data_IF_843816489608
#
_entry.id   IF_843816489608
#
_cell.length_a   1.000
_cell.length_b   1.000
_cell.length_c   1.000
_cell.angle_alpha   90.00
_cell.angle_beta   90.00
_cell.angle_gamma   90.00
#
_symmetry.space_group_name_H-M   'P 1'
#
loop_
_entity.id
_entity.type
_entity.pdbx_description
1 polymer ?
#
# COMPACT_ATOMS: atom_id res chain seq x y z
N UNK A 1 32.69 -14.32 1.65
CA UNK A 1 32.34 -13.29 1.17
C UNK A 1 31.35 -12.68 1.96
N UNK A 2 31.74 -11.52 2.25
CA UNK A 2 30.72 -10.63 3.46
C UNK A 2 29.56 -9.79 2.94
N UNK A 3 29.67 -10.03 2.08
CA UNK A 3 28.22 -9.13 1.21
C UNK A 3 27.12 -10.30 1.21
N UNK A 4 27.15 -11.63 1.84
CA UNK A 4 26.31 -12.21 1.40
C UNK A 4 25.75 -12.31 2.77
N UNK A 5 24.11 -12.33 3.10
CA UNK A 5 23.79 -12.64 4.31
C UNK A 5 22.06 -13.48 4.41
N UNK A 6 22.40 -14.45 5.29
CA UNK A 6 21.01 -15.17 5.05
C UNK A 6 20.21 -15.05 6.32
N UNK A 7 18.94 -14.91 6.95
CA UNK A 7 18.02 -15.13 7.85
C UNK A 7 16.74 -15.27 7.74
N UNK A 8 15.98 -15.23 9.01
CA UNK A 8 14.71 -15.39 8.67
C UNK A 8 13.72 -14.02 9.20
N UNK A 9 12.42 -13.75 8.34
CA UNK A 9 12.09 -12.47 8.18
C UNK A 9 10.52 -13.22 7.89
N UNK A 10 9.63 -12.35 8.92
CA UNK A 10 8.10 -12.71 8.01
C UNK A 10 7.89 -14.11 7.65
N UNK A 11 8.27 -15.37 8.58
CA UNK A 11 7.96 -17.05 8.24
C UNK A 11 8.72 -17.12 7.31
N UNK A 12 9.72 -17.06 6.53
CA UNK A 12 10.54 -17.41 6.27
C UNK A 12 11.81 -17.11 5.57
N UNK A 13 12.96 -18.09 4.97
CA UNK A 13 13.85 -17.46 5.04
C UNK A 13 14.28 -16.73 3.90
N UNK A 14 15.19 -15.49 3.81
CA UNK A 14 15.66 -14.78 3.08
C UNK A 14 17.18 -14.46 3.11
N UNK A 15 17.62 -13.82 1.43
CA UNK A 15 19.17 -13.99 1.53
C UNK A 15 19.07 -12.22 0.80
N UNK A 16 19.94 -11.67 1.27
CA UNK A 16 20.90 -10.32 0.91
C UNK A 16 21.81 -10.76 0.31
N UNK A 17 22.14 -10.83 -1.00
CA UNK A 17 23.72 -10.68 -1.99
C UNK A 17 24.25 -9.08 -2.27
N UNK A 18 25.34 -8.47 -1.70
CA UNK A 18 25.61 -7.78 -2.26
C UNK A 18 27.11 -7.51 -2.44
N UNK A 19 27.67 -7.02 -3.71
CA UNK A 19 28.91 -6.80 -3.77
C UNK A 19 29.99 -6.32 -2.75
N UNK A 20 29.32 -5.38 -1.98
CA UNK A 20 30.06 -4.60 -1.24
C UNK A 20 29.87 -5.42 0.28
N UNK A 21 30.52 -5.70 1.62
CA UNK A 21 30.08 -5.85 2.72
C UNK A 21 28.76 -5.51 2.89
N UNK A 22 28.45 -6.33 4.07
CA UNK A 22 27.13 -6.18 4.79
C UNK A 22 27.52 -5.28 6.12
N UNK A 23 27.43 -3.95 6.63
CA UNK A 23 27.74 -3.56 7.83
C UNK A 23 26.98 -3.79 8.82
N UNK A 24 26.78 -3.87 9.64
CA UNK A 24 25.96 -3.87 10.79
C UNK A 24 24.82 -2.92 10.66
N UNK A 25 25.43 -1.99 10.42
CA UNK A 25 24.71 -0.89 9.85
C UNK A 25 23.60 -0.88 9.22
N UNK A 26 23.82 -1.42 7.92
CA UNK A 26 23.06 -1.83 7.12
C UNK A 26 22.46 -3.08 6.98
N UNK A 27 22.87 -4.66 8.07
CA UNK A 27 22.16 -5.24 8.33
C UNK A 27 20.82 -4.81 9.76
N UNK A 28 21.12 -3.86 10.62
CA UNK A 28 20.22 -3.08 11.76
C UNK A 28 19.11 -2.39 10.72
N UNK A 29 19.58 -1.06 9.44
CA UNK A 29 18.72 -0.69 8.71
C UNK A 29 17.52 -1.65 8.40
N UNK A 30 17.80 -2.88 7.52
CA UNK A 30 17.27 -3.91 6.91
C UNK A 30 16.39 -4.33 7.86
N UNK A 31 17.01 -4.88 9.11
CA UNK A 31 15.65 -5.32 10.32
C UNK A 31 14.90 -4.81 10.70
N UNK A 32 14.90 -3.43 11.04
CA UNK A 32 14.33 -2.38 11.56
C UNK A 32 13.17 -2.16 10.66
N UNK A 33 13.50 -2.15 9.30
CA UNK A 33 12.76 -1.77 8.12
C UNK A 33 11.53 -3.10 7.83
N UNK A 34 12.21 -4.24 8.45
CA UNK A 34 11.01 -5.49 7.48
C UNK A 34 10.22 -5.46 9.52
N UNK A 35 10.85 -5.25 10.38
CA UNK A 35 9.51 -5.24 11.55
C UNK A 35 8.85 -4.51 11.33
N UNK A 36 8.86 -3.23 11.44
CA UNK A 36 7.96 -2.07 10.66
C UNK A 36 7.03 -2.56 9.83
N UNK A 37 7.61 -2.95 8.92
CA UNK A 37 6.78 -3.58 7.28
C UNK A 37 5.49 -4.91 8.61
N UNK A 38 5.92 -6.13 9.54
CA UNK A 38 5.44 -6.89 10.29
C UNK A 38 4.60 -5.62 11.35
N UNK A 39 4.89 -4.94 12.07
CA UNK A 39 4.05 -4.17 12.77
C UNK A 39 2.88 -3.58 11.98
N UNK A 40 2.87 -3.30 10.82
CA UNK A 40 1.84 -2.83 10.07
C UNK A 40 0.65 -3.66 9.44
N UNK A 41 1.84 -4.56 8.88
CA UNK A 41 0.78 -5.28 7.55
C UNK A 41 0.76 -7.33 8.39
N UNK A 42 0.78 -7.41 9.25
CA UNK A 42 0.98 -8.80 10.03
C UNK A 42 -0.49 -9.04 10.52
N UNK A 43 -1.19 -9.85 10.25
CA UNK A 43 -2.13 -10.63 10.52
C UNK A 43 -2.26 -11.18 11.74
N UNK A 44 -0.93 -12.01 11.97
CA UNK A 44 -0.81 -12.88 12.83
C UNK A 44 0.06 -12.31 14.30
N UNK A 45 0.40 -10.95 14.25
CA UNK A 45 0.86 -10.18 15.03
C UNK A 45 0.34 -9.41 15.62
N UNK A 46 -0.20 -9.63 17.06
CA UNK A 46 -1.45 -8.44 17.95
C UNK A 46 -0.17 -7.12 17.89
N UNK A 47 -1.45 -6.35 18.06
CA UNK A 47 -1.36 -4.94 17.77
C UNK A 47 -0.85 -4.10 16.52
N UNK A 48 -0.94 -5.28 15.55
CA UNK A 48 -0.30 -4.28 14.40
C UNK A 48 -1.59 -3.43 13.67
N UNK A 49 -1.24 -2.87 12.66
CA UNK A 49 -2.38 -2.34 12.16
C UNK A 49 -3.28 -2.61 11.43
N UNK A 50 -3.33 -4.28 11.04
CA UNK A 50 -3.70 -5.15 10.39
C UNK A 50 -5.00 -5.55 11.61
N UNK A 51 -4.43 -6.05 12.83
CA UNK A 51 -4.98 -6.38 13.96
C UNK A 51 -6.18 -4.86 14.39
N UNK A 52 -5.77 -3.64 14.32
CA UNK A 52 -7.01 -2.80 14.61
C UNK A 52 -7.63 -2.78 13.33
N UNK A 53 -7.61 -3.01 12.20
CA UNK A 53 -8.39 -3.17 11.23
C UNK A 53 -9.93 -4.25 11.49
N UNK A 54 -9.46 -4.91 12.25
CA UNK A 54 -9.55 -6.63 12.63
C UNK A 54 -10.83 -6.18 13.44
N UNK A 55 -10.31 -5.34 14.49
CA UNK A 55 -11.19 -5.27 15.57
C UNK A 55 -12.26 -3.91 15.49
N UNK A 56 -12.21 -2.95 14.97
CA UNK A 56 -12.98 -1.60 14.88
C UNK A 56 -13.22 -1.41 13.34
N UNK A 57 -14.38 -1.12 13.10
CA UNK A 57 -15.00 -0.38 11.89
C UNK A 57 -14.03 1.13 12.31
N UNK A 58 -13.91 1.97 10.98
CA UNK A 58 -13.66 3.39 10.73
C UNK A 58 -12.01 3.91 10.34
N UNK A 59 -11.41 4.60 11.03
CA UNK A 59 -10.46 5.26 10.11
C UNK A 59 -9.07 4.97 10.71
N UNK A 60 -8.18 3.95 9.80
CA UNK A 60 -7.05 3.60 10.33
C UNK A 60 -5.83 4.29 9.77
N UNK A 61 -4.60 5.08 10.76
CA UNK A 61 -3.19 5.03 9.95
C UNK A 61 -3.01 4.50 9.10
N UNK A 62 -2.57 3.82 7.86
CA UNK A 62 -1.75 3.07 7.18
C UNK A 62 -0.52 3.40 7.30
N UNK A 63 1.09 2.75 7.07
CA UNK A 63 2.43 3.38 7.10
C UNK A 63 2.34 4.66 6.07
N UNK A 64 3.18 5.40 5.88
CA UNK A 64 3.55 6.28 5.00
C UNK A 64 3.39 5.90 3.54
N UNK A 65 4.09 4.31 3.11
CA UNK A 65 4.35 3.79 2.10
C UNK A 65 3.09 2.50 1.84
N UNK A 66 2.33 3.19 2.35
CA UNK A 66 1.02 1.76 2.12
C UNK A 66 0.09 2.25 1.03
N UNK A 67 0.16 3.43 0.16
CA UNK A 67 -0.02 4.25 -1.16
C UNK A 67 0.37 2.97 -1.96
N UNK A 68 1.30 2.66 -2.34
CA UNK A 68 1.96 1.95 -3.71
C UNK A 68 1.29 0.35 -3.55
N UNK A 69 1.47 0.03 -2.67
CA UNK A 69 1.13 -1.74 -2.12
C UNK A 69 -0.93 -1.47 -2.42
N UNK A 70 -1.51 -0.60 -1.69
CA UNK A 70 -3.01 -0.53 -2.15
C UNK A 70 -3.41 -0.05 -3.18
N UNK A 71 -2.52 0.59 -4.10
CA UNK A 71 -2.47 1.06 -5.15
C UNK A 71 -2.49 -0.60 -6.96
N UNK A 72 -1.61 -1.34 -5.93
CA UNK A 72 -1.57 -2.73 -6.59
C UNK A 72 -2.93 -3.25 -6.55
N UNK A 73 -2.96 -3.27 -4.83
CA UNK A 73 -4.46 -4.52 -5.20
C UNK A 73 -5.65 -3.66 -5.52
N UNK A 74 -5.80 -2.68 -5.73
CA UNK A 74 -6.86 -1.63 -6.35
C UNK A 74 -6.73 -2.08 -8.04
N UNK A 75 -5.54 -2.37 -8.69
CA UNK A 75 -5.04 -2.50 -9.95
C UNK A 75 -5.46 -4.65 -10.16
N UNK A 76 -5.08 -4.93 -9.22
CA UNK A 76 -5.44 -6.34 -9.44
C UNK A 76 -6.95 -6.93 -9.27
N UNK A 77 -7.48 -6.27 -7.89
CA UNK A 77 -8.71 -6.70 -7.87
C UNK A 77 -9.37 -6.17 -9.15
N UNK A 78 -9.72 -4.93 -9.53
CA UNK A 78 -9.90 -4.80 -10.53
C UNK A 78 -10.16 -5.74 -11.64
N UNK A 79 -8.59 -6.23 -12.13
CA UNK A 79 -8.45 -6.83 -13.19
C UNK A 79 -8.59 -7.95 -13.23
N UNK A 80 -8.99 -8.73 -11.80
CA UNK A 80 -9.52 -10.33 -11.94
C UNK A 80 -10.70 -10.14 -11.40
N UNK A 81 -11.82 -9.20 -11.80
CA UNK A 81 -13.03 -8.98 -11.41
C UNK A 81 -13.75 -9.20 -9.65
N UNK A 82 -12.44 -8.92 -8.78
CA UNK A 82 -12.47 -9.57 -7.39
C UNK A 82 -11.92 -10.35 -7.14
N UNK A 83 -11.31 -11.36 -8.21
CA UNK A 83 -10.72 -12.86 -7.98
C UNK A 83 -9.60 -12.65 -6.69
N UNK A 84 -8.51 -11.35 -6.79
CA UNK A 84 -7.91 -10.92 -6.48
C UNK A 84 -8.28 -10.14 -4.95
N UNK A 85 -8.09 -9.98 -4.12
CA UNK A 85 -8.81 -9.01 -3.04
C UNK A 85 -7.73 -9.05 -1.45
N UNK A 86 -7.28 -7.98 -1.07
CA UNK A 86 -6.80 -8.36 0.00
C UNK A 86 -7.67 -8.16 1.48
N UNK A 87 -9.08 -8.25 0.92
CA UNK A 87 -10.12 -8.43 2.42
C UNK A 87 -10.77 -9.97 2.48
N UNK A 88 -9.87 -10.33 2.43
CA UNK A 88 -10.08 -11.98 2.29
C UNK A 88 -9.87 -13.30 3.44
N UNK A 89 -9.10 -11.87 4.66
CA UNK A 89 -8.25 -12.83 5.77
C UNK A 89 -9.13 -13.46 6.57
N UNK A 90 -10.60 -13.29 6.45
CA UNK A 90 -11.16 -13.34 7.24
C UNK A 90 -12.02 -15.18 6.73
N UNK A 91 -12.06 -15.24 5.28
CA UNK A 91 -12.03 -16.10 4.59
C UNK A 91 -11.07 -17.44 4.66
N UNK A 92 -9.75 -16.78 4.73
CA UNK A 92 -8.35 -17.71 4.83
C UNK A 92 -8.50 -18.32 6.38
N UNK A 93 -9.29 -17.36 7.47
CA UNK A 93 -9.31 -18.25 8.85
C UNK A 93 -10.29 -19.13 9.04
N UNK A 94 -11.27 -18.73 8.29
CA UNK A 94 -12.30 -19.61 8.05
C UNK A 94 -11.93 -21.10 8.19
N UNK A 95 -10.76 -21.10 7.02
CA UNK A 95 -10.89 -22.36 6.52
C UNK A 95 -9.32 -22.69 7.19
N UNK A 96 -8.84 -22.35 8.11
CA UNK A 96 -7.88 -22.39 8.96
C UNK A 96 -6.47 -22.33 8.70
N UNK A 97 -6.35 -21.00 8.25
CA UNK A 97 -5.12 -20.44 8.11
C UNK A 97 -5.13 -19.35 8.77
N UNK A 98 -5.65 -19.20 10.30
CA UNK A 98 -5.37 -18.52 11.54
C UNK A 98 -4.50 -19.05 11.98
N UNK A 99 -3.94 -17.97 12.96
CA UNK A 99 -2.31 -17.94 13.67
C UNK A 99 -2.24 -19.08 13.84
N UNK A 100 -2.77 -19.74 14.15
CA UNK A 100 -2.51 -21.31 15.04
C UNK A 100 -2.25 -22.22 14.11
N UNK A 101 -2.75 -21.91 12.55
CA UNK A 101 -2.35 -22.98 11.83
C UNK A 101 -3.28 -24.14 12.06
N UNK A 102 -5.08 -24.00 12.11
CA UNK A 102 -5.67 -24.62 12.65
C UNK A 102 -5.38 -26.16 11.11
N UNK A 103 -5.50 -25.16 10.06
CA UNK A 103 -5.59 -26.18 8.55
C UNK A 103 -6.90 -27.07 8.87
N UNK A 104 -7.98 -26.67 9.51
CA UNK A 104 -9.21 -27.39 9.26
C UNK A 104 -10.00 -26.14 9.08
N UNK A 105 -11.23 -26.39 7.75
CA UNK A 105 -11.95 -25.27 7.41
C UNK A 105 -13.52 -25.57 8.28
N UNK A 106 -14.13 -24.19 8.99
CA UNK A 106 -14.93 -24.66 9.47
C UNK A 106 -16.43 -24.56 8.40
N UNK A 107 -17.15 -25.43 9.20
CA UNK A 107 -18.89 -25.25 8.18
C UNK A 107 -18.74 -23.79 7.54
N UNK A 108 -19.96 -23.78 6.47
CA UNK A 108 -19.79 -23.20 5.42
C UNK A 108 -19.01 -22.05 4.82
N UNK A 109 -19.22 -20.93 4.51
CA UNK A 109 -18.63 -19.85 3.69
C UNK A 109 -18.23 -18.98 4.32
N UNK A 110 -17.65 -17.95 4.53
CA UNK A 110 -17.05 -16.71 5.02
C UNK A 110 -16.57 -16.04 3.41
N UNK A 111 -18.03 -14.71 3.04
CA UNK A 111 -17.41 -14.22 2.28
C UNK A 111 -16.03 -12.71 2.39
N UNK A 112 -15.84 -12.91 1.90
CA UNK A 112 -14.60 -11.12 1.88
C UNK A 112 -15.35 -10.02 2.10
N UNK A 113 -15.06 -8.93 2.58
CA UNK A 113 -15.63 -7.50 2.24
C UNK A 113 -15.53 -7.04 0.70
N UNK A 114 -16.42 -6.23 0.05
CA UNK A 114 -16.03 -5.88 -1.07
C UNK A 114 -14.96 -4.84 -0.77
N UNK A 115 -14.02 -4.97 -1.76
CA UNK A 115 -12.81 -4.50 -1.75
C UNK A 115 -12.74 -2.73 -2.54
N UNK A 116 -13.71 -2.67 -3.30
CA UNK A 116 -14.47 -1.87 -3.63
C UNK A 116 -15.02 -0.46 -2.95
N UNK A 117 -15.53 -1.06 -1.69
CA UNK A 117 -16.14 -0.21 -0.52
C UNK A 117 -15.45 -0.24 0.21
N UNK A 118 -14.28 0.19 0.04
CA UNK A 118 -13.19 0.28 1.08
C UNK A 118 -12.51 1.52 0.50
N UNK A 119 -12.09 2.44 1.40
CA UNK A 119 -11.84 4.19 1.19
C UNK A 119 -10.08 3.69 1.58
N UNK A 120 -9.76 4.80 0.49
CA UNK A 120 -8.20 5.08 0.95
C UNK A 120 -7.92 6.67 0.80
N UNK A 121 -7.90 7.44 1.71
CA UNK A 121 -7.65 8.69 2.01
C UNK A 121 -6.51 8.89 2.48
N UNK A 122 -5.02 8.60 1.84
CA UNK A 122 -4.10 8.60 2.54
C UNK A 122 -3.52 9.49 3.80
N UNK A 123 -2.85 9.28 4.44
CA UNK A 123 -2.45 7.93 5.00
C UNK A 123 -3.09 6.49 5.67
N UNK A 124 -4.55 7.29 5.44
CA UNK A 124 -5.55 6.40 6.41
C UNK A 124 -6.50 5.71 5.49
N UNK A 125 -6.69 3.92 6.04
CA UNK A 125 -7.80 3.22 5.37
C UNK A 125 -8.99 3.44 6.26
N UNK A 126 -10.51 3.36 5.01
CA UNK A 126 -11.15 3.86 5.92
C UNK A 126 -12.46 2.78 5.30
N UNK A 127 -13.02 1.76 6.61
CA UNK A 127 -13.76 1.09 6.83
C UNK A 127 -15.23 0.80 6.98
N UNK A 128 -16.15 0.33 6.83
CA UNK A 128 -17.57 0.35 7.09
C UNK A 128 -17.49 -0.65 8.27
N UNK A 129 -17.10 -1.72 8.11
CA UNK A 129 -16.66 -2.98 9.40
C UNK A 129 -15.78 -3.22 9.27
N UNK A 130 -15.21 -4.25 10.12
CA UNK A 130 -14.30 -4.67 10.52
C UNK A 130 -14.03 -5.84 9.79
N UNK A 131 -12.75 -6.31 9.58
CA UNK A 131 -12.46 -7.50 8.67
C UNK A 131 -10.58 -7.78 8.65
N UNK A 132 -10.65 -8.96 8.26
CA UNK A 132 -9.04 -9.24 8.41
C UNK A 132 -8.47 -8.50 7.11
N UNK A 133 -7.50 -7.78 7.08
CA UNK A 133 -6.58 -7.48 5.79
C UNK A 133 -5.83 -8.37 5.79
N UNK A 134 -5.06 -9.08 4.76
CA UNK A 134 -4.45 -9.89 4.31
C UNK A 134 -3.48 -9.12 3.13
N UNK A 135 -2.45 -9.03 3.05
CA UNK A 135 -1.36 -8.84 2.05
C UNK A 135 -0.39 -9.96 1.66
N UNK A 136 -0.54 -10.74 1.91
CA UNK A 136 0.61 -12.32 1.96
C UNK A 136 0.49 -12.31 0.44
N UNK A 137 -0.69 -12.23 -0.27
CA UNK A 137 -0.39 -12.17 -2.20
C UNK A 137 0.92 -11.37 -2.56
N UNK A 138 0.96 -10.18 -2.69
CA UNK A 138 1.83 -9.17 -2.59
C UNK A 138 2.70 -8.65 -1.94
N UNK A 139 2.46 -8.63 -1.03
CA UNK A 139 2.86 -7.68 0.79
C UNK A 139 4.67 -8.34 0.51
N UNK A 140 5.00 -9.25 0.49
CA UNK A 140 6.28 -9.70 0.72
C UNK A 140 7.06 -9.26 -0.57
N UNK A 141 6.81 -9.34 -1.90
CA UNK A 141 7.41 -8.35 -3.29
C UNK A 141 7.31 -7.16 -2.90
N UNK A 142 6.45 -6.54 -2.25
CA UNK A 142 6.78 -5.17 -2.11
C UNK A 142 7.77 -4.97 -0.87
N UNK A 143 7.79 -5.72 0.21
CA UNK A 143 8.64 -5.66 1.11
C UNK A 143 10.55 -6.26 0.23
N UNK A 144 10.48 -6.77 -0.35
CA UNK A 144 11.74 -6.84 -0.92
C UNK A 144 11.92 -5.90 -1.94
N UNK A 145 11.45 -5.09 -2.51
CA UNK A 145 11.17 -3.59 -3.11
C UNK A 145 11.88 -2.97 -1.99
N UNK A 146 11.22 -2.58 -0.76
CA UNK A 146 11.87 -2.00 0.18
C UNK A 146 12.81 -1.86 0.96
N UNK A 147 13.06 -3.19 1.09
CA UNK A 147 14.31 -3.59 1.78
C UNK A 147 15.43 -3.21 0.37
N UNK A 148 15.49 -3.29 -0.79
CA UNK A 148 16.59 -3.33 -1.52
C UNK A 148 16.49 -1.54 -1.65
N UNK A 149 15.48 -0.51 -1.46
CA UNK A 149 15.83 0.82 -1.48
C UNK A 149 16.69 1.51 0.05
N UNK A 150 16.27 0.34 1.11
CA UNK A 150 16.63 0.81 2.44
C UNK A 150 18.44 -0.21 2.10
N UNK A 151 19.07 -0.60 1.28
CA UNK A 151 20.43 -1.36 1.20
C UNK A 151 20.95 -0.26 0.25
N UNK A 152 20.23 0.53 -0.94
CA UNK A 152 20.97 0.98 -2.03
C UNK A 152 21.03 2.99 -1.01
N UNK A 153 20.40 2.72 -0.25
CA UNK A 153 20.28 3.81 1.04
C UNK A 153 21.94 4.03 1.06
N UNK A 154 22.61 3.42 1.55
CA UNK A 154 24.11 3.19 1.71
C UNK A 154 25.09 3.44 0.52
N UNK A 155 26.06 4.56 0.82
CA UNK A 155 26.78 5.36 -0.38
C UNK A 155 27.56 4.02 -1.19
N UNK A 156 28.24 3.39 0.38
CA UNK A 156 28.99 1.39 -0.38
C UNK A 156 28.07 0.98 -1.12
N UNK A 157 26.69 0.92 -1.31
CA UNK A 157 25.61 -0.16 -2.27
C UNK A 157 24.91 0.83 -3.50
N UNK A 158 25.39 2.09 -3.31
CA UNK A 158 24.67 2.83 -4.58
C UNK A 158 24.62 2.67 -5.90
N UNK A 159 26.52 2.19 -5.68
CA UNK A 159 26.56 1.44 -7.42
C UNK A 159 27.05 -0.06 -7.75
N UNK A 160 26.50 -0.57 -6.86
CA UNK A 160 27.07 -2.31 -6.74
C UNK A 160 25.49 -3.52 -6.80
N UNK A 161 26.12 -4.23 -7.35
CA UNK A 161 25.12 -5.45 -7.50
C UNK A 161 23.99 -5.50 -6.05
N UNK A 162 23.16 -5.50 -6.21
CA UNK A 162 22.01 -6.30 -4.40
C UNK A 162 21.21 -7.18 -5.34
N UNK A 163 20.97 -8.22 -5.02
CA UNK A 163 20.17 -9.05 -4.36
C UNK A 163 19.45 -9.34 -3.56
N UNK A 164 17.98 -9.16 -3.69
CA UNK A 164 17.15 -9.58 -2.23
C UNK A 164 16.37 -10.68 -3.15
N UNK A 165 16.19 -12.29 -2.23
CA UNK A 165 15.51 -12.87 -2.37
C UNK A 165 14.77 -13.18 -0.45
N UNK A 166 13.46 -13.05 -0.83
CA UNK A 166 12.72 -13.40 0.03
C UNK A 166 11.66 -15.08 0.05
N UNK A 167 12.71 -15.98 -0.48
CA UNK A 167 11.41 -17.12 -0.60
C UNK A 167 11.02 -16.91 -1.95
N UNK A 168 11.75 -16.78 -2.64
CA UNK A 168 11.56 -16.35 -4.18
C UNK A 168 10.84 -15.14 -4.65
N UNK A 169 10.50 -14.82 -4.00
CA UNK A 169 9.98 -12.91 -3.83
C UNK A 169 11.63 -12.54 -4.43
N UNK A 170 11.75 -12.25 -5.63
CA UNK A 170 13.00 -11.56 -5.80
C UNK A 170 13.53 -10.03 -6.51
N UNK A 171 14.20 -9.62 -5.95
CA UNK A 171 14.72 -7.79 -6.90
C UNK A 171 16.34 -8.62 -7.09
N UNK A 172 16.78 -7.79 -8.33
CA UNK A 172 18.03 -7.66 -8.75
C UNK A 172 18.38 -6.56 -9.08
N UNK A 173 19.11 -5.93 -8.63
CA UNK A 173 19.81 -4.42 -9.35
C UNK A 173 20.97 -4.79 -9.71
N UNK A 174 21.44 -5.18 -10.97
CA UNK A 174 22.88 -4.82 -11.62
C UNK A 174 23.86 -3.48 -10.87
N UNK A 175 25.17 -4.43 -10.67
CA UNK A 175 25.92 -3.08 -10.41
C UNK A 175 26.29 -2.39 -11.71
N UNK A 176 26.60 -0.75 -11.83
CA UNK A 176 27.23 0.00 -12.37
C UNK A 176 28.91 -0.51 -12.65
N UNK A 177 29.22 -0.77 -13.75
CA UNK A 177 30.09 -1.37 -14.52
C UNK A 177 30.81 0.13 -14.77
N UNK A 178 31.69 0.44 -13.25
CA UNK A 178 32.64 1.14 -13.96
C UNK A 178 33.63 0.68 -14.92
N UNK A 179 33.17 1.36 -16.51
CA UNK A 179 34.38 1.03 -17.50
C UNK A 179 35.43 1.68 -16.68
N UNK A 180 36.62 1.22 -16.28
CA UNK A 180 37.63 1.74 -16.02
C UNK A 180 37.83 1.90 -17.82
N UNK A 181 37.92 3.17 -18.39
CA UNK A 181 38.76 3.34 -19.44
C UNK A 181 40.29 3.05 -19.15
N UNK A 182 40.79 2.45 -20.15
CA UNK A 182 42.36 1.92 -20.26
C UNK A 182 42.76 3.16 -19.60
N UNK A 183 43.75 3.72 -19.10
CA UNK A 183 44.41 4.90 -19.32
C UNK A 183 45.08 5.00 -20.29
N UNK A 184 45.17 6.30 -20.68
CA UNK A 184 46.21 6.47 -21.81
C UNK A 184 46.65 7.76 -21.08
N UNK A 185 48.15 7.48 -21.08
CA UNK A 185 48.87 8.62 -20.77
C UNK A 185 49.05 9.85 -21.51
N UNK A 186 48.72 10.80 -21.21
CA UNK A 186 48.34 11.77 -22.92
C UNK A 186 47.65 12.41 -23.53
N UNK A 187 46.61 13.42 -22.87
CA UNK A 187 46.13 14.55 -24.48
C UNK A 187 45.10 15.35 -23.18
N UNK A 188 45.21 16.73 -23.63
CA UNK A 188 44.12 17.39 -23.03
C UNK A 188 43.21 17.74 -24.28
N UNK A 189 42.05 17.83 -24.51
CA UNK A 189 41.35 18.46 -25.21
C UNK A 189 39.37 17.95 -25.47
N UNK A 190 38.84 19.03 -25.09
CA UNK A 190 37.18 18.53 -24.90
C UNK A 190 36.74 18.39 -26.46
N UNK A 191 35.72 17.34 -26.65
CA UNK A 191 34.75 17.23 -27.67
C UNK A 191 33.46 17.21 -27.11
N UNK A 192 32.50 17.53 -27.22
CA UNK A 192 31.22 17.70 -26.88
C UNK A 192 30.60 17.21 -28.42
N UNK A 193 29.88 15.64 -28.40
CA UNK A 193 29.60 15.40 -29.78
C UNK A 193 27.60 15.62 -29.24
N UNK A 194 26.98 16.50 -29.81
CA UNK A 194 25.61 16.26 -30.25
C UNK A 194 25.46 15.63 -31.40
N UNK A 195 24.84 14.64 -31.48
CA UNK A 195 23.53 13.93 -33.14
C UNK A 195 22.96 14.96 -33.26
N UNK A 196 22.61 15.90 -33.92
CA UNK A 196 21.34 15.91 -34.67
C UNK A 196 21.06 14.68 -35.37
N UNK A 197 19.48 14.53 -35.60
CA UNK A 197 18.70 14.04 -37.02
C UNK A 197 19.49 14.50 -37.81
N UNK A 198 19.48 13.55 -39.13
CA UNK A 198 20.08 13.76 -40.48
C UNK A 198 18.33 12.86 -41.33
N UNK A 199 17.59 13.74 -41.86
CA UNK A 199 16.77 13.43 -42.93
C UNK A 199 17.34 13.18 -44.06
N UNK A 200 17.10 12.30 -44.95
CA UNK A 200 17.21 12.19 -46.65
C UNK A 200 16.06 12.45 -47.35
N UNK A 201 16.22 13.42 -48.17
CA UNK A 201 15.16 13.63 -49.06
C UNK A 201 15.42 12.81 -50.65
N UNK A 202 15.18 11.80 -50.99
CA UNK A 202 15.82 12.06 -52.84
C UNK A 202 14.41 11.34 -53.44
N UNK A 203 13.71 12.01 -54.04
CA UNK A 203 13.31 12.55 -56.08
C UNK A 203 13.81 11.02 -56.67
N UNK A 204 12.09 11.16 -57.52
CA UNK A 204 11.80 10.35 -58.23
C UNK A 204 12.22 9.39 -59.87
N UNK A 205 11.82 8.57 -60.14
CA UNK A 205 12.87 8.25 -61.25
C UNK A 205 11.58 6.95 -62.03
N UNK A 206 11.54 6.92 -63.26
CA UNK A 206 10.08 5.83 -63.58
C UNK A 206 10.96 4.59 -64.33
N UNK A 207 9.21 3.89 -64.34
CA UNK A 207 9.34 2.91 -65.29
C UNK A 207 9.59 0.89 -64.88
N UNK A 208 8.56 0.68 -65.44
CA UNK A 208 8.56 -0.62 -65.79
C UNK A 208 7.25 -1.94 -64.97
N UNK A 209 6.15 -1.98 -65.50
CA UNK A 209 5.21 -2.77 -65.09
C UNK A 209 5.59 -4.89 -64.79
N UNK A 210 5.07 -4.94 -64.17
CA UNK A 210 4.41 -6.48 -64.49
C UNK A 210 3.20 -6.89 -63.23
N UNK A 211 2.49 -6.99 -63.39
CA UNK A 211 1.33 -7.66 -62.51
C UNK A 211 2.00 -8.72 -62.09
N UNK A 212 1.36 -9.25 -60.49
CA UNK A 212 0.51 -10.50 -60.31
C UNK A 212 0.55 -10.97 -58.95
N UNK A 213 -0.78 -11.24 -57.96
CA UNK A 213 -0.72 -11.75 -56.90
C UNK A 213 -0.69 -10.98 -55.87
N UNK A 214 -2.05 -10.90 -54.97
CA UNK A 214 -2.25 -11.04 -53.77
C UNK A 214 -1.25 -10.24 -52.25
N UNK A 215 -2.50 -9.78 -51.74
CA UNK A 215 -2.80 -9.27 -50.25
C UNK A 215 -1.40 -9.92 -49.29
N UNK A 216 -0.98 -8.75 -48.47
CA UNK A 216 -0.93 -8.71 -47.08
C UNK A 216 -1.92 -7.73 -46.60
N UNK A 217 -1.64 -8.18 -45.10
CA UNK A 217 -3.00 -7.36 -44.43
C UNK A 217 -2.55 -5.89 -43.46
N UNK A 218 -3.23 -4.93 -43.41
CA UNK A 218 -3.34 -3.53 -43.37
C UNK A 218 -3.04 -3.25 -42.04
N UNK A 219 -1.56 -2.96 -41.35
CA UNK A 219 -1.83 -2.18 -40.29
C UNK A 219 -2.40 -0.66 -40.24
N UNK A 220 -3.46 -0.65 -39.11
CA UNK A 220 -4.07 0.36 -38.39
C UNK A 220 -3.37 1.09 -38.01
N UNK A 221 -3.25 2.37 -37.86
CA UNK A 221 -2.75 3.50 -37.26
C UNK A 221 -3.84 3.52 -35.68
N UNK A 222 -2.41 3.75 -34.67
CA UNK A 222 -3.09 4.58 -33.80
C UNK A 222 -3.84 5.82 -33.71
N UNK A 223 -4.82 5.84 -32.05
CA UNK A 223 -5.48 6.71 -31.82
C UNK A 223 -5.27 6.80 -30.19
N UNK A 224 -5.18 7.64 -29.67
CA UNK A 224 -4.96 8.19 -28.41
C UNK A 224 -5.99 7.82 -26.93
N UNK A 225 -5.95 7.81 -25.55
CA UNK A 225 -6.73 7.33 -25.02
C UNK A 225 -7.37 8.29 -24.34
N UNK A 226 -8.46 8.49 -24.70
CA UNK A 226 -9.63 9.54 -23.98
C UNK A 226 -10.30 8.83 -22.52
N UNK A 227 -9.91 7.69 -22.40
CA UNK A 227 -10.71 6.55 -21.38
C UNK A 227 -10.33 7.48 -20.04
N UNK A 228 -8.49 7.49 -19.72
CA UNK A 228 -8.36 8.04 -18.61
C UNK A 228 -9.03 9.12 -17.58
N UNK A 229 -9.45 10.48 -18.29
CA UNK A 229 -10.23 11.45 -17.64
C UNK A 229 -11.29 11.42 -17.36
N UNK A 230 -12.37 10.42 -18.05
CA UNK A 230 -13.77 9.83 -17.90
C UNK A 230 -13.97 9.09 -16.57
N UNK A 231 -13.15 8.28 -16.39
CA UNK A 231 -12.88 7.37 -14.97
C UNK A 231 -13.03 8.09 -13.81
N UNK A 232 -11.64 9.07 -13.91
CA UNK A 232 -11.63 10.31 -12.84
C UNK A 232 -12.75 11.12 -12.12
N UNK A 233 -13.19 11.67 -13.75
CA UNK A 233 -14.49 12.62 -13.70
C UNK A 233 -15.50 11.52 -12.63
N UNK A 234 -15.80 10.58 -12.92
CA UNK A 234 -17.03 9.53 -12.73
C UNK A 234 -16.85 9.38 -11.14
N UNK A 235 -15.42 8.95 -10.61
CA UNK A 235 -15.39 9.01 -8.91
C UNK A 235 -15.19 10.32 -8.15
N UNK A 236 -15.27 11.33 -9.04
CA UNK A 236 -15.22 13.05 -8.13
C UNK A 236 -17.21 12.75 -8.10
N UNK A 237 -17.91 12.51 -8.94
CA UNK A 237 -18.95 12.99 -9.08
C UNK A 237 -20.13 12.24 -8.07
N UNK A 238 -19.13 10.96 -8.10
CA UNK A 238 -20.42 9.63 -6.99
C UNK A 238 -19.76 10.15 -5.65
N UNK A 239 -18.72 10.44 -4.94
CA UNK A 239 -18.01 10.99 -3.80
C UNK A 239 -19.04 12.09 -3.30
N UNK A 240 -18.91 13.40 -4.17
CA UNK A 240 -19.83 14.58 -3.81
C UNK A 240 -21.16 14.12 -3.88
N UNK A 241 -22.06 12.96 -4.48
CA UNK A 241 -23.23 12.55 -4.33
C UNK A 241 -23.65 12.44 -2.95
N UNK A 242 -22.86 11.28 -2.63
CA UNK A 242 -22.91 10.61 -1.41
C UNK A 242 -22.35 12.04 0.36
N UNK A 243 -21.45 12.31 -0.47
CA UNK A 243 -21.35 13.35 0.65
C UNK A 243 -22.64 14.72 1.19
N UNK A 244 -23.16 14.50 -0.13
CA UNK A 244 -24.48 15.84 -0.19
C UNK A 244 -25.62 14.91 0.17
N UNK A 245 -26.02 13.33 0.06
CA UNK A 245 -26.73 12.94 0.79
C UNK A 245 -26.58 12.86 2.21
N UNK A 246 -25.02 12.46 2.64
CA UNK A 246 -25.18 12.61 4.07
C UNK A 246 -25.41 13.62 5.00
N UNK A 247 -24.79 14.52 4.76
CA UNK A 247 -25.18 16.35 5.30
C UNK A 247 -26.74 16.39 4.92
N UNK A 248 -27.42 15.73 3.90
CA UNK A 248 -29.33 16.18 4.59
C UNK A 248 -29.77 15.26 5.31
N UNK A 249 -29.11 14.10 5.49
CA UNK A 249 -29.48 13.32 6.46
C UNK A 249 -29.16 13.56 7.97
N UNK A 250 -28.15 14.25 8.13
CA UNK A 250 -27.97 15.05 9.48
C UNK A 250 -28.68 16.37 9.67
N UNK A 251 -29.51 16.82 8.42
CA UNK A 251 -29.48 18.15 8.78
C UNK A 251 -31.53 18.22 8.87
N UNK A 252 -32.00 16.72 8.63
CA UNK A 252 -33.06 16.11 8.94
C UNK A 252 -33.05 15.35 10.31
N UNK A 253 -32.30 15.07 10.76
CA UNK A 253 -32.07 14.27 12.11
C UNK A 253 -32.19 15.65 13.39
N UNK A 254 -31.76 16.64 13.04
CA UNK A 254 -31.19 17.97 13.55
C UNK A 254 -32.95 18.95 13.92
N UNK A 255 -33.88 18.39 13.11
CA UNK A 255 -34.71 19.37 13.26
C UNK A 255 -36.15 18.52 13.80
N UNK A 256 -35.63 17.16 13.61
CA UNK A 256 -37.02 16.48 14.61
C UNK A 256 -36.56 16.17 16.12
N UNK A 257 -35.56 16.88 16.82
CA UNK A 257 -35.10 16.73 18.21
C UNK A 257 -35.99 17.23 19.09
N UNK A 258 -36.81 16.68 19.63
CA UNK A 258 -37.65 17.45 21.01
C UNK A 258 -37.00 18.21 21.82
N UNK A 259 -37.26 19.52 21.75
CA UNK A 259 -36.67 20.32 22.97
C UNK A 259 -36.89 20.31 24.23
N UNK A 260 -35.90 19.57 25.24
CA UNK A 260 -35.84 19.68 26.52
C UNK A 260 -36.84 20.50 26.93
N UNK A 261 -37.69 19.80 27.96
CA UNK A 261 -39.03 20.27 29.16
C UNK A 261 -37.50 21.24 30.02
N UNK A 262 -38.14 22.53 29.94
CA UNK A 262 -37.84 23.37 30.84
C UNK A 262 -38.28 23.11 32.53
N UNK A 263 -37.43 22.93 33.03
CA UNK A 263 -37.17 23.27 34.80
C UNK A 263 -37.64 24.10 35.10
N UNK A 264 -38.53 23.77 35.98
CA UNK A 264 -39.55 24.69 36.79
C UNK A 264 -38.42 25.12 37.76
N UNK A 265 -38.04 26.12 37.64
CA UNK A 265 -37.40 26.92 39.43
C UNK A 265 -38.40 27.18 40.57
N UNK A 266 -38.46 26.22 41.07
CA UNK A 266 -39.05 26.67 42.60
C UNK A 266 -38.19 27.92 43.33
N UNK A 267 -39.45 28.73 44.22
CA UNK A 267 -38.73 29.40 44.72
C UNK A 267 -37.41 29.29 45.92
N UNK A 268 -36.91 30.27 46.20
CA UNK A 268 -35.88 30.49 47.42
C UNK A 268 -36.88 31.12 48.23
N UNK A 269 -36.13 30.44 49.52
CA UNK A 269 -37.05 31.56 50.85
C UNK A 269 -35.77 30.84 51.80
N UNK A 270 -35.44 32.19 52.49
CA UNK A 270 -34.59 32.22 53.53
C UNK A 270 -35.12 32.11 54.76
N UNK A 271 -34.17 30.47 55.48
CA UNK A 271 -34.56 31.09 56.85
C UNK A 271 -33.42 30.35 57.29
N UNK A 272 -32.89 31.00 58.94
CA UNK A 272 -32.18 30.89 59.83
C UNK A 272 -32.01 29.60 60.42
N UNK A 273 -30.79 29.33 60.94
CA UNK A 273 -31.08 28.16 61.76
C UNK A 273 -29.50 27.15 61.65
N UNK A 274 -28.03 27.58 62.30
CA UNK A 274 -27.00 26.41 62.11
C UNK A 274 -27.25 25.23 62.53
N UNK A 275 -26.60 24.00 62.13
CA UNK A 275 -27.07 23.06 63.40
C UNK A 275 -25.53 22.55 62.73
N UNK A 276 -24.37 22.22 63.17
CA UNK A 276 -22.84 21.39 63.19
C UNK A 276 -23.28 20.17 63.25
N UNK A 277 -22.81 18.79 62.34
CA UNK A 277 -23.13 17.99 62.58
C UNK A 277 -21.59 17.29 62.11
N UNK A 278 -21.28 15.90 63.35
CA UNK A 278 -19.66 15.51 63.07
C UNK A 278 -19.92 14.33 62.39
N UNK A 279 -18.37 13.87 61.63
CA UNK A 279 -18.60 12.48 61.25
C UNK A 279 -18.31 11.61 62.05
N UNK A 280 -19.31 10.53 61.40
CA UNK A 280 -19.55 8.97 61.98
C UNK A 280 -18.66 8.41 60.97
N UNK A 281 -17.87 7.46 62.31
CA UNK A 281 -16.82 6.55 62.13
C UNK A 281 -17.46 5.10 62.03
N UNK A 282 -17.32 4.38 61.39
CA UNK A 282 -17.93 2.86 61.13
C UNK A 282 -17.53 2.05 62.45
N UNK A 283 -18.83 1.19 62.59
CA UNK A 283 -18.49 -0.01 63.17
C UNK A 283 -18.47 -1.40 62.96
N UNK A 284 -17.91 -2.26 63.75
CA UNK A 284 -17.44 -3.56 62.74
C UNK A 284 -18.14 -4.76 63.30
N UNK A 285 -18.75 -5.45 62.58
CA UNK A 285 -18.47 -6.86 62.61
C UNK A 285 -18.88 -8.05 61.26
#
# INVERSE_FOLDING_TARGET
>A
MDGDWVFEAIGTRWRLTTEAPLTDAVRRAVALRIDAFDRAWSRFRAGSVVDAVRATAGRHRMPDDAGPLLALYDRLHTATAGALSPAVGDGLEHLGYDAGYTLTARPGHRPAVDWGAVGWDAPYLETAKPFVLDVGAAGKGYLVDLVTDVVLGFAEHRTGGVTVDASGDLVHVPGGRRRALPGRPGAPGATRLRRRRRRARRRAGTSGALRVGHQPARLGRRSPPRARRAHRAARHRRARHLGRRRLRARRRRSRDRPLPARARRRGCSRRRGGCVVRPSRPRPR
#
